data_IF_782492385084
#
_entry.id   IF_782492385084
#
_cell.length_a   1.000
_cell.length_b   1.000
_cell.length_c   1.000
_cell.angle_alpha   90.00
_cell.angle_beta   90.00
_cell.angle_gamma   90.00
#
_symmetry.space_group_name_H-M   'P 1'
#
loop_
_entity.id
_entity.type
_entity.pdbx_description
1 polymer ?
#
# COMPACT_ATOMS: atom_id res chain seq x y z
N UNK A 1 -17.07 7.33 -73.61
CA UNK A 1 -15.76 7.22 -72.92
C UNK A 1 -14.60 8.40 -72.26
N UNK A 2 -15.31 8.79 -71.13
CA UNK A 2 -14.97 10.45 -70.65
C UNK A 2 -14.11 10.10 -69.10
N UNK A 3 -12.23 10.38 -69.49
CA UNK A 3 -11.55 10.17 -68.38
C UNK A 3 -11.59 10.79 -66.88
N UNK A 4 -12.43 10.09 -66.16
CA UNK A 4 -11.95 11.16 -65.04
C UNK A 4 -10.67 11.26 -64.47
N UNK A 5 -10.39 12.67 -64.62
CA UNK A 5 -9.11 12.90 -63.61
C UNK A 5 -9.24 13.13 -62.47
N UNK A 6 -8.23 11.87 -61.84
CA UNK A 6 -8.69 11.74 -60.12
C UNK A 6 -7.66 12.84 -59.74
N UNK A 7 -8.44 14.03 -59.13
CA UNK A 7 -8.14 15.09 -58.24
C UNK A 7 -7.09 14.52 -57.49
N UNK A 8 -5.91 14.59 -57.41
CA UNK A 8 -4.40 14.51 -56.75
C UNK A 8 -4.75 15.09 -55.53
N UNK A 9 -5.53 16.40 -55.81
CA UNK A 9 -5.33 17.08 -54.45
C UNK A 9 -6.78 17.01 -53.42
N UNK A 10 -7.44 16.42 -53.81
CA UNK A 10 -8.60 15.49 -53.02
C UNK A 10 -8.00 14.00 -52.11
N UNK A 11 -7.06 13.31 -52.62
CA UNK A 11 -6.54 12.44 -51.98
C UNK A 11 -5.37 12.94 -51.23
N UNK A 12 -4.58 13.85 -51.74
CA UNK A 12 -3.28 14.25 -50.71
C UNK A 12 -4.11 15.54 -49.49
N UNK A 13 -5.36 16.26 -49.54
CA UNK A 13 -5.97 16.51 -48.85
C UNK A 13 -6.43 15.17 -47.83
N UNK A 14 -7.07 14.23 -48.40
CA UNK A 14 -7.47 13.19 -47.18
C UNK A 14 -6.83 12.81 -46.45
N UNK A 15 -5.25 12.25 -47.30
CA UNK A 15 -3.70 11.96 -46.41
C UNK A 15 -3.72 12.85 -45.06
N UNK A 16 -3.64 14.19 -45.87
CA UNK A 16 -2.98 15.62 -44.34
C UNK A 16 -4.04 15.06 -42.85
N UNK A 17 -5.33 15.22 -43.78
CA UNK A 17 -6.72 15.07 -42.70
C UNK A 17 -6.24 13.83 -41.37
N UNK A 18 -6.32 13.06 -42.36
CA UNK A 18 -5.73 11.16 -41.92
C UNK A 18 -4.46 11.51 -40.79
N UNK A 19 -3.83 12.09 -41.58
CA UNK A 19 -2.32 12.48 -40.54
C UNK A 19 -2.32 13.29 -39.20
N UNK A 20 -3.24 14.20 -39.03
CA UNK A 20 -3.71 15.17 -38.09
C UNK A 20 -4.60 14.37 -37.65
N UNK A 21 -5.42 14.01 -37.73
CA UNK A 21 -6.40 13.02 -36.69
C UNK A 21 -5.07 11.63 -36.08
N UNK A 22 -4.56 11.52 -36.62
CA UNK A 22 -3.67 10.04 -36.02
C UNK A 22 -2.63 11.35 -35.23
N UNK A 23 -2.33 12.39 -35.52
CA UNK A 23 -1.96 13.53 -34.44
C UNK A 23 -2.40 13.55 -33.27
N UNK A 24 -3.54 13.88 -33.51
CA UNK A 24 -4.30 14.29 -32.44
C UNK A 24 -4.73 13.54 -31.35
N UNK A 25 -5.17 12.27 -32.39
CA UNK A 25 -5.24 10.54 -31.58
C UNK A 25 -4.18 10.22 -30.69
N UNK A 26 -2.93 10.18 -30.88
CA UNK A 26 -1.39 9.72 -30.72
C UNK A 26 -1.64 11.17 -28.87
N UNK A 27 -1.53 12.16 -29.34
CA UNK A 27 -1.44 13.26 -28.34
C UNK A 27 -2.56 12.95 -27.06
N UNK A 28 -3.62 12.47 -27.33
CA UNK A 28 -4.89 11.69 -26.52
C UNK A 28 -4.39 10.64 -26.09
N UNK A 29 -3.57 9.74 -26.54
CA UNK A 29 -2.99 8.27 -25.83
C UNK A 29 -2.08 8.44 -25.23
N UNK A 30 -0.92 9.78 -25.40
CA UNK A 30 -0.15 10.05 -24.51
C UNK A 30 -0.08 10.82 -23.14
N UNK A 31 -1.40 11.01 -23.21
CA UNK A 31 -2.20 11.86 -21.87
C UNK A 31 -2.45 10.69 -20.99
N UNK A 32 -2.07 9.43 -21.16
CA UNK A 32 -2.71 8.25 -20.39
C UNK A 32 -1.42 7.95 -19.39
N UNK A 33 -0.19 8.68 -19.60
CA UNK A 33 1.14 8.39 -18.86
C UNK A 33 0.64 8.26 -17.35
N UNK A 34 0.42 7.05 -16.54
CA UNK A 34 0.17 6.98 -15.40
C UNK A 34 1.46 8.02 -14.49
N UNK A 35 1.43 9.18 -14.56
CA UNK A 35 2.11 9.42 -12.97
C UNK A 35 1.95 8.84 -11.86
N UNK A 36 3.26 8.95 -11.48
CA UNK A 36 3.74 7.96 -10.04
C UNK A 36 3.11 9.15 -9.29
N UNK A 37 1.81 9.00 -8.46
CA UNK A 37 1.57 9.88 -7.05
C UNK A 37 2.66 9.97 -6.06
N UNK A 38 3.06 11.12 -5.70
CA UNK A 38 3.82 11.22 -4.91
C UNK A 38 3.45 11.01 -3.80
N UNK A 39 4.26 10.47 -2.38
CA UNK A 39 3.63 9.89 -1.35
C UNK A 39 3.24 11.14 -0.49
N UNK A 40 2.18 10.87 0.37
CA UNK A 40 1.81 12.47 0.89
C UNK A 40 2.63 12.43 2.26
N UNK A 41 2.29 13.66 2.47
CA UNK A 41 3.11 14.48 3.62
C UNK A 41 3.15 13.88 4.93
N UNK A 42 4.28 13.35 5.18
CA UNK A 42 3.87 12.98 6.75
C UNK A 42 2.98 12.78 7.72
N UNK A 43 2.56 14.20 8.06
CA UNK A 43 1.73 15.62 9.05
C UNK A 43 0.71 14.61 8.47
N UNK A 44 0.07 13.92 6.70
CA UNK A 44 -1.14 13.34 6.25
C UNK A 44 -1.17 11.75 7.01
N UNK A 45 -0.48 11.49 6.68
CA UNK A 45 -0.25 9.92 6.96
C UNK A 45 -0.45 9.75 8.36
N UNK A 46 0.18 10.35 9.17
CA UNK A 46 0.14 10.27 10.74
C UNK A 46 -1.43 10.48 10.96
N UNK A 47 -2.35 11.89 10.61
CA UNK A 47 -3.36 11.97 10.69
C UNK A 47 -4.55 10.82 10.15
N UNK A 48 -4.09 10.47 9.47
CA UNK A 48 -4.55 9.24 8.64
C UNK A 48 -4.87 7.87 9.32
N UNK A 49 -3.57 7.65 9.41
CA UNK A 49 -3.33 6.47 10.76
C UNK A 49 -4.06 6.34 12.02
N UNK A 50 -3.92 7.63 12.66
CA UNK A 50 -4.40 8.12 13.78
C UNK A 50 -5.95 8.07 13.67
N UNK A 51 -6.79 8.75 12.49
CA UNK A 51 -8.32 8.29 12.45
C UNK A 51 -8.57 6.97 11.88
N UNK A 52 -7.76 5.91 11.28
CA UNK A 52 -7.70 4.41 11.48
C UNK A 52 -8.27 4.15 12.73
N UNK A 53 -7.09 3.80 13.94
CA UNK A 53 -6.68 3.39 15.00
C UNK A 53 -8.21 4.17 15.78
N UNK A 54 -8.86 5.22 15.95
CA UNK A 54 -9.62 5.47 16.61
C UNK A 54 -10.85 4.93 16.38
N UNK A 55 -11.28 4.58 14.75
CA UNK A 55 -12.35 4.36 14.16
C UNK A 55 -12.42 2.37 14.56
N UNK A 56 -11.21 1.72 14.94
CA UNK A 56 -11.21 0.35 14.78
C UNK A 56 -11.11 0.16 16.48
N UNK A 57 -12.58 -0.59 16.40
CA UNK A 57 -13.08 -1.08 17.71
C UNK A 57 -12.21 -2.40 18.67
N UNK A 58 -11.86 -3.23 17.72
CA UNK A 58 -11.41 -4.21 18.37
C UNK A 58 -10.98 -5.23 16.88
N UNK A 59 -9.88 -6.12 17.29
CA UNK A 59 -9.77 -7.02 15.90
C UNK A 59 -8.76 -8.39 16.71
N UNK A 60 -8.99 -9.35 15.45
CA UNK A 60 -7.80 -10.02 15.99
C UNK A 60 -7.09 -11.06 14.53
N UNK A 61 -6.04 -10.65 15.10
CA UNK A 61 -4.95 -11.25 13.55
C UNK A 61 -4.00 -12.34 14.51
N UNK A 62 -3.42 -13.19 13.39
CA UNK A 62 -2.46 -13.78 13.61
C UNK A 62 -0.79 -12.97 13.04
N UNK A 63 0.21 -13.46 13.62
CA UNK A 63 1.84 -12.75 13.48
C UNK A 63 2.80 -13.36 13.38
N UNK A 64 3.88 -12.95 12.73
CA UNK A 64 5.12 -13.51 12.78
C UNK A 64 6.08 -12.30 12.77
N UNK A 65 6.88 -12.39 14.07
CA UNK A 65 7.93 -11.47 14.52
C UNK A 65 9.11 -11.90 14.43
N UNK A 66 9.70 -11.18 13.55
CA UNK A 66 11.42 -11.13 13.32
C UNK A 66 11.85 -10.71 14.11
N UNK A 67 13.12 -10.41 14.89
CA UNK A 67 13.47 -10.03 15.82
C UNK A 67 15.39 -10.18 15.85
N UNK A 68 16.23 -9.21 14.86
CA UNK A 68 17.51 -9.36 14.34
C UNK A 68 18.24 -8.81 15.37
N UNK A 69 18.97 -9.34 15.71
CA UNK A 69 20.30 -8.40 17.13
C UNK A 69 21.51 -8.61 16.26
N UNK A 70 21.69 -7.37 15.55
CA UNK A 70 22.75 -7.20 14.89
C UNK A 70 24.19 -7.60 15.70
N UNK A 71 24.14 -7.32 16.85
CA UNK A 71 25.53 -7.31 17.84
C UNK A 71 25.87 -8.84 17.73
N UNK A 72 24.98 -9.80 17.45
CA UNK A 72 24.99 -11.10 17.86
C UNK A 72 25.22 -12.01 16.09
N UNK A 73 24.45 -11.54 15.23
CA UNK A 73 24.04 -12.05 13.97
C UNK A 73 22.70 -13.25 14.24
N UNK A 74 22.16 -12.58 15.22
CA UNK A 74 20.85 -13.53 15.49
C UNK A 74 19.52 -13.18 15.18
N UNK A 75 18.96 -13.69 14.36
CA UNK A 75 17.64 -13.62 14.53
C UNK A 75 16.34 -14.50 15.08
N UNK A 76 15.66 -13.74 15.70
CA UNK A 76 14.47 -14.72 17.04
C UNK A 76 13.21 -14.44 15.48
N UNK A 77 12.57 -15.61 15.24
CA UNK A 77 11.42 -15.27 15.18
C UNK A 77 10.39 -16.03 16.25
N UNK A 78 9.46 -15.19 16.07
CA UNK A 78 8.53 -15.50 17.28
C UNK A 78 6.50 -15.60 16.47
N UNK A 79 6.07 -16.29 16.92
CA UNK A 79 4.31 -16.49 16.28
C UNK A 79 3.32 -16.64 17.21
N UNK A 80 2.35 -16.37 17.01
CA UNK A 80 1.17 -16.32 17.92
C UNK A 80 -0.22 -15.04 16.88
N UNK A 81 -0.96 -15.26 18.21
CA UNK A 81 -2.10 -14.16 17.51
C UNK A 81 -2.23 -12.65 18.52
N UNK A 82 -2.39 -11.67 18.17
CA UNK A 82 -2.73 -10.59 18.53
C UNK A 82 -4.56 -10.23 18.66
N UNK A 83 -4.62 -9.73 19.80
CA UNK A 83 -6.05 -9.20 20.08
C UNK A 83 -6.15 -8.09 20.43
N UNK A 84 -6.60 -6.89 19.93
CA UNK A 84 -7.03 -5.45 20.05
C UNK A 84 -8.20 -4.74 20.09
N UNK A 85 -8.02 -4.30 21.03
CA UNK A 85 -9.21 -3.38 21.50
C UNK A 85 -8.87 -2.34 22.27
N UNK A 86 -9.60 -1.21 21.44
CA UNK A 86 -9.72 0.51 22.03
C UNK A 86 -10.78 0.58 22.91
N UNK A 87 -10.17 1.46 24.36
CA UNK A 87 -9.05 2.15 23.95
C UNK A 87 -7.71 1.54 24.69
N UNK A 88 -6.60 1.84 24.15
CA UNK A 88 -5.09 1.09 24.36
C UNK A 88 -5.24 0.06 25.46
N UNK A 89 -5.94 -1.13 24.43
CA UNK A 89 -5.96 -2.96 25.19
C UNK A 89 -5.51 -3.68 24.14
N UNK A 90 -4.06 -4.18 24.32
CA UNK A 90 -3.38 -5.13 23.39
C UNK A 90 -3.09 -6.88 24.30
N UNK A 91 -3.53 -7.45 23.31
CA UNK A 91 -3.51 -8.72 24.11
C UNK A 91 -2.39 -9.26 22.98
N UNK A 92 -0.79 -10.01 23.56
CA UNK A 92 -0.35 -10.84 22.89
C UNK A 92 -0.10 -12.21 23.37
N UNK A 93 -0.67 -13.19 22.26
CA UNK A 93 -0.50 -14.64 22.79
C UNK A 93 0.74 -15.25 21.90
N UNK A 94 1.60 -15.09 22.12
CA UNK A 94 2.91 -15.77 21.58
C UNK A 94 2.84 -17.45 21.94
N UNK A 95 2.87 -18.44 20.29
CA UNK A 95 2.38 -19.49 20.77
C UNK A 95 3.82 -20.24 20.16
N UNK A 96 4.78 -19.75 19.51
CA UNK A 96 6.47 -20.66 18.62
C UNK A 96 7.23 -19.46 19.28
N UNK A 97 8.42 -20.09 19.71
CA UNK A 97 8.74 -21.16 19.92
C UNK A 97 8.44 -21.89 21.30
N UNK A 98 8.17 -20.28 21.93
CA UNK A 98 8.21 -20.55 23.39
C UNK A 98 6.65 -20.23 23.88
N UNK A 99 5.69 -20.05 24.56
CA UNK A 99 4.48 -19.85 24.85
C UNK A 99 5.08 -18.40 26.21
N UNK A 100 4.16 -17.57 25.36
CA UNK A 100 4.40 -16.43 26.44
C UNK A 100 3.28 -15.09 26.32
N UNK A 101 3.10 -14.73 27.25
CA UNK A 101 1.73 -13.27 27.31
C UNK A 101 2.13 -12.64 27.55
N UNK A 102 1.95 -11.19 26.84
CA UNK A 102 2.00 -10.07 27.13
C UNK A 102 0.82 -9.31 26.59
N UNK A 103 0.19 -8.25 28.07
CA UNK A 103 -0.35 -7.54 28.27
C UNK A 103 -0.56 -6.07 28.28
N UNK A 104 -0.89 -5.71 27.20
CA UNK A 104 -0.79 -3.89 27.26
C UNK A 104 -1.78 -3.17 27.77
N UNK A 105 -2.18 -2.67 28.97
CA UNK A 105 -3.85 -1.80 29.44
C UNK A 105 -2.84 -0.83 29.69
N UNK A 106 -3.61 0.30 29.78
CA UNK A 106 -3.30 1.24 30.50
C UNK A 106 -3.00 2.08 32.28
N UNK A 107 -3.22 0.43 32.71
CA UNK A 107 -3.20 0.60 34.23
C UNK A 107 -2.11 -0.57 34.65
N UNK A 108 -1.48 -1.36 34.14
CA UNK A 108 -0.60 -2.09 34.42
C UNK A 108 0.36 -2.84 32.81
N UNK A 109 1.25 -2.05 32.39
CA UNK A 109 2.50 -2.47 32.21
C UNK A 109 3.19 -3.48 33.12
N UNK A 110 3.03 -4.96 33.10
CA UNK A 110 3.97 -5.52 34.31
C UNK A 110 4.25 -6.66 32.67
N UNK A 111 5.62 -6.60 33.21
CA UNK A 111 6.57 -7.64 31.82
C UNK A 111 6.48 -8.46 32.94
N UNK A 112 6.43 -9.69 32.71
CA UNK A 112 6.56 -11.00 33.61
C UNK A 112 7.55 -11.78 33.02
N UNK A 113 8.87 -11.28 33.75
CA UNK A 113 10.03 -11.87 33.05
C UNK A 113 10.27 -13.07 34.28
N UNK A 114 9.54 -13.94 34.46
CA UNK A 114 9.07 -15.23 35.25
C UNK A 114 10.52 -15.90 34.69
N UNK A 115 11.45 -15.95 35.41
CA UNK A 115 12.73 -16.90 35.65
C UNK A 115 12.21 -17.49 36.70
N UNK A 116 12.56 -19.07 36.53
CA UNK A 116 12.94 -19.74 37.18
C UNK A 116 12.92 -21.31 36.76
#
# INVERSE_FOLDING_TARGET
MTKKNFDKNELFMRRKIFSIVAVILCMVFLSSISRAAEPPPIGETVKRLQKIYEKTRDFRAYFIQETTVKSIGKTDVEEGLVYFKNPRQMFWDYQKPKAKKLVVNAQKFRSGKTER
#
